data_IF_616830264775
#
_entry.id   IF_616830264775
#
_cell.length_a   1.000
_cell.length_b   1.000
_cell.length_c   1.000
_cell.angle_alpha   90.00
_cell.angle_beta   90.00
_cell.angle_gamma   90.00
#
_symmetry.space_group_name_H-M   'P 1'
#
loop_
_entity.id
_entity.type
_entity.pdbx_description
1 polymer ?
#
# COMPACT_ATOMS: atom_id res chain seq x y z
N UNK A 1 -37.96 -4.79 -4.04
CA UNK A 1 -37.70 -3.68 -3.49
C UNK A 1 -36.28 -4.47 -4.76
N UNK A 2 -36.10 -3.72 -5.46
CA UNK A 2 -34.66 -3.91 -6.47
C UNK A 2 -33.65 -3.19 -5.79
N UNK A 3 -32.55 -3.83 -5.36
CA UNK A 3 -31.61 -3.65 -5.03
C UNK A 3 -30.69 -2.78 -5.85
N UNK A 4 -30.65 -1.17 -5.09
CA UNK A 4 -29.38 -0.32 -5.84
C UNK A 4 -28.25 -1.14 -6.30
N UNK A 5 -27.90 -0.76 -7.84
CA UNK A 5 -26.70 -1.45 -8.17
C UNK A 5 -25.68 -0.48 -7.83
N UNK A 6 -24.91 -0.41 -7.18
CA UNK A 6 -23.94 0.51 -6.72
C UNK A 6 -22.79 0.14 -7.98
N UNK A 7 -22.54 0.94 -8.76
CA UNK A 7 -21.56 0.72 -10.09
C UNK A 7 -20.63 1.06 -8.81
N UNK A 8 -19.35 -0.13 -9.12
CA UNK A 8 -18.10 -0.10 -8.68
C UNK A 8 -17.46 1.66 -9.17
N UNK A 9 -16.90 2.42 -7.91
CA UNK A 9 -16.30 3.23 -8.46
C UNK A 9 -15.21 2.98 -9.30
N UNK A 10 -14.36 3.88 -9.97
CA UNK A 10 -13.57 3.33 -11.49
C UNK A 10 -12.14 3.48 -10.62
N UNK A 11 -12.10 3.86 -9.12
CA UNK A 11 -10.39 4.52 -8.34
C UNK A 11 -10.19 3.10 -7.21
N UNK A 12 -10.74 1.98 -7.62
CA UNK A 12 -10.23 1.01 -6.22
C UNK A 12 -8.69 0.74 -6.83
N UNK A 13 -7.62 1.61 -6.63
CA UNK A 13 -6.42 1.00 -7.18
C UNK A 13 -6.05 0.30 -6.32
N UNK A 14 -5.14 -0.95 -6.61
CA UNK A 14 -4.92 -2.14 -6.01
C UNK A 14 -3.89 -1.70 -5.33
N UNK A 15 -3.73 -1.35 -4.16
CA UNK A 15 -2.74 -0.60 -3.16
C UNK A 15 -1.49 -1.62 -3.12
N UNK A 16 -1.39 -3.00 -3.14
CA UNK A 16 -0.43 -3.67 -3.14
C UNK A 16 -0.06 -4.27 -4.16
N UNK A 17 -0.39 -3.76 -5.18
CA UNK A 17 0.23 -3.93 -6.91
C UNK A 17 -0.01 -4.93 -7.26
N UNK A 18 -0.93 -5.99 -7.13
CA UNK A 18 -1.20 -7.66 -7.48
C UNK A 18 -1.63 -7.38 -9.01
N UNK A 19 -0.77 -7.67 -9.72
CA UNK A 19 -1.83 -7.61 -11.41
C UNK A 19 -2.69 -8.62 -11.39
N UNK A 20 -2.10 -9.93 -11.16
CA UNK A 20 -3.71 -10.75 -10.96
C UNK A 20 -5.24 -10.42 -9.79
N UNK A 21 -5.13 -9.20 -9.65
CA UNK A 21 -6.14 -8.69 -8.82
C UNK A 21 -6.91 -7.49 -10.50
N UNK A 22 -6.22 -6.93 -10.79
CA UNK A 22 -6.76 -6.28 -12.00
C UNK A 22 -7.52 -7.06 -13.23
N UNK A 23 -6.53 -8.17 -13.31
CA UNK A 23 -7.33 -9.22 -14.44
C UNK A 23 -8.07 -9.88 -13.53
N UNK A 24 -8.57 -10.34 -12.40
CA UNK A 24 -9.51 -11.00 -11.94
C UNK A 24 -10.90 -10.15 -11.62
N UNK A 25 -10.49 -8.56 -11.95
CA UNK A 25 -11.28 -7.67 -11.64
C UNK A 25 -12.31 -7.68 -13.10
N UNK A 26 -11.72 -7.79 -14.19
CA UNK A 26 -11.93 -8.51 -15.46
C UNK A 26 -13.08 -9.73 -15.34
N UNK A 27 -12.88 -10.99 -14.58
CA UNK A 27 -13.64 -12.10 -14.60
C UNK A 27 -14.90 -11.74 -13.42
N UNK A 28 -14.84 -11.17 -12.44
CA UNK A 28 -15.89 -10.75 -11.65
C UNK A 28 -15.79 -9.89 -10.79
N UNK A 29 -16.27 -8.76 -11.72
CA UNK A 29 -16.63 -7.32 -11.25
C UNK A 29 -17.15 -7.26 -9.71
N UNK A 30 -18.33 -7.78 -9.91
CA UNK A 30 -19.16 -7.81 -8.23
C UNK A 30 -18.42 -8.06 -7.54
N UNK A 31 -17.59 -9.50 -7.21
CA UNK A 31 -17.25 -10.63 -6.25
C UNK A 31 -16.02 -9.36 -6.04
N UNK A 32 -15.06 -9.30 -7.31
CA UNK A 32 -14.19 -8.06 -6.64
C UNK A 32 -14.15 -6.76 -5.98
N UNK A 33 -15.35 -6.11 -6.61
CA UNK A 33 -15.75 -4.73 -5.47
C UNK A 33 -15.98 -5.34 -4.14
N UNK A 34 -16.83 -6.88 -4.12
CA UNK A 34 -16.92 -6.59 -2.68
C UNK A 34 -15.73 -7.23 -2.26
N UNK A 35 -14.65 -7.88 -2.03
CA UNK A 35 -13.76 -8.13 -1.95
C UNK A 35 -12.71 -6.81 -1.63
N UNK A 36 -13.04 -5.52 -2.00
CA UNK A 36 -12.38 -4.66 -1.93
C UNK A 36 -12.68 -3.94 -0.93
N UNK A 37 -14.12 -3.78 -0.70
CA UNK A 37 -14.88 -3.54 0.68
C UNK A 37 -14.48 -4.33 2.04
N UNK A 38 -14.88 -5.30 1.58
CA UNK A 38 -14.32 -6.50 2.87
C UNK A 38 -12.71 -5.56 3.49
N UNK A 39 -11.64 -5.50 2.57
CA UNK A 39 -10.45 -5.28 2.58
C UNK A 39 -10.44 -3.75 3.33
N UNK A 40 -11.36 -2.66 2.73
CA UNK A 40 -11.12 -1.89 3.17
C UNK A 40 -11.91 -1.38 4.88
N UNK A 41 -12.99 -2.00 5.39
CA UNK A 41 -13.22 -2.34 6.38
C UNK A 41 -12.33 -3.22 7.11
N UNK A 42 -11.50 -3.99 6.72
CA UNK A 42 -10.60 -4.40 7.88
C UNK A 42 -9.66 -4.06 7.87
N UNK A 43 -8.46 -3.49 6.76
CA UNK A 43 -7.30 -2.68 6.89
C UNK A 43 -7.04 -1.11 6.27
N UNK A 44 -8.61 -0.76 6.36
CA UNK A 44 -8.85 0.75 5.59
C UNK A 44 -8.34 1.62 7.19
N UNK A 45 -8.87 2.65 6.53
CA UNK A 45 -8.18 3.72 8.04
C UNK A 45 -9.71 3.74 8.56
N UNK A 46 -10.86 3.27 8.34
CA UNK A 46 -11.82 2.98 9.03
C UNK A 46 -11.34 2.12 10.63
N UNK A 47 -11.38 2.41 11.68
CA UNK A 47 -11.63 1.59 12.84
C UNK A 47 -10.43 2.17 14.05
N UNK A 48 -10.30 1.31 15.14
CA UNK A 48 -9.81 1.60 16.38
C UNK A 48 -7.84 1.61 16.30
N UNK A 49 -7.56 0.46 15.03
CA UNK A 49 -6.44 0.23 14.95
C UNK A 49 -5.84 1.26 13.70
N UNK A 50 -4.85 1.78 13.73
CA UNK A 50 -3.81 2.71 12.91
C UNK A 50 -3.96 1.68 11.45
N UNK A 51 -4.08 1.97 10.24
CA UNK A 51 -3.42 1.41 9.18
C UNK A 51 -2.19 0.73 9.42
N UNK A 52 -1.04 1.44 9.61
CA UNK A 52 0.27 1.39 9.78
C UNK A 52 0.21 -0.52 10.74
N UNK A 53 -0.30 -0.03 12.14
CA UNK A 53 -0.40 -1.38 12.85
C UNK A 53 -1.37 -2.70 12.10
N UNK A 54 -2.29 -2.66 11.30
CA UNK A 54 -3.10 -3.53 10.75
C UNK A 54 -2.03 -4.39 10.26
N UNK A 55 -1.35 -3.08 9.17
CA UNK A 55 -0.13 -3.83 8.23
C UNK A 55 1.13 -4.30 8.66
N UNK A 56 1.66 -4.33 10.07
CA UNK A 56 2.50 -4.66 10.60
C UNK A 56 1.94 -6.18 11.25
N UNK A 57 0.53 -6.39 11.39
CA UNK A 57 0.08 -7.35 11.85
C UNK A 57 -0.13 -8.38 10.62
N UNK A 58 -0.50 -7.97 9.70
CA UNK A 58 -0.83 -8.86 8.41
C UNK A 58 0.25 -9.39 7.81
N UNK A 59 1.55 -8.58 7.70
CA UNK A 59 2.90 -8.89 7.26
C UNK A 59 3.77 -10.03 8.25
N UNK A 60 3.44 -9.89 9.57
CA UNK A 60 3.83 -10.83 10.56
C UNK A 60 2.92 -12.37 10.53
N UNK A 61 1.10 -12.35 9.97
CA UNK A 61 1.09 -13.44 9.81
C UNK A 61 1.41 -14.23 8.06
N UNK A 62 1.49 -13.73 7.65
CA UNK A 62 1.55 -13.80 6.13
C UNK A 62 3.40 -14.17 5.76
N UNK A 63 4.45 -13.76 6.92
CA UNK A 63 5.39 -13.99 6.77
C UNK A 63 5.91 -15.49 7.76
N UNK A 64 4.57 -15.77 8.55
CA UNK A 64 4.57 -17.36 9.26
C UNK A 64 3.82 -18.09 8.42
N UNK A 65 3.81 -17.44 7.49
CA UNK A 65 2.98 -18.69 6.35
C UNK A 65 3.89 -19.24 5.25
N UNK A 66 5.03 -18.26 5.09
CA UNK A 66 6.23 -18.56 4.20
C UNK A 66 5.39 -17.16 3.02
N UNK A 67 4.52 -16.53 3.22
CA UNK A 67 4.58 -15.94 1.76
C UNK A 67 5.35 -14.57 1.45
N UNK A 68 6.18 -14.93 1.27
CA UNK A 68 7.32 -13.53 1.27
C UNK A 68 7.16 -11.99 0.18
N UNK A 69 6.31 -12.84 -0.94
CA UNK A 69 5.73 -11.36 -1.74
C UNK A 69 4.51 -10.79 -1.35
N UNK A 70 3.87 -11.86 -0.29
CA UNK A 70 3.00 -10.95 0.28
C UNK A 70 3.45 -9.97 1.72
N UNK A 71 4.18 -10.16 2.00
CA UNK A 71 5.40 -9.71 2.96
C UNK A 71 6.33 -8.14 2.31
N UNK A 72 6.57 -8.38 1.26
CA UNK A 72 6.98 -7.38 0.58
C UNK A 72 5.81 -6.24 0.71
N UNK A 73 4.58 -6.70 -0.35
CA UNK A 73 3.35 -5.75 -0.37
C UNK A 73 2.84 -4.91 1.18
N UNK A 74 2.84 -5.90 1.94
CA UNK A 74 2.52 -4.72 3.34
C UNK A 74 3.21 -4.15 4.31
N UNK A 75 4.58 -4.68 3.92
CA UNK A 75 5.55 -3.57 4.22
C UNK A 75 5.80 -2.30 3.23
N UNK A 76 5.63 -2.40 1.83
CA UNK A 76 5.68 -1.03 1.40
C UNK A 76 4.63 -0.51 1.58
N UNK A 77 3.05 -0.77 1.98
CA UNK A 77 1.94 -0.47 2.43
C UNK A 77 1.80 0.19 3.74
N UNK A 78 3.03 -0.36 4.81
CA UNK A 78 3.07 0.16 6.09
C UNK A 78 4.17 1.40 6.19
N UNK A 79 4.88 1.26 5.14
CA UNK A 79 5.72 2.72 4.70
C UNK A 79 5.02 3.86 4.63
N UNK A 80 4.13 3.16 3.75
CA UNK A 80 3.52 4.57 3.09
C UNK A 80 2.06 5.58 3.93
N UNK A 81 2.13 4.60 5.47
CA UNK A 81 1.36 5.14 6.38
C UNK A 81 2.70 5.73 7.48
N UNK A 82 3.74 5.58 7.00
CA UNK A 82 4.54 5.80 8.29
C UNK A 82 5.39 5.01 9.36
N UNK A 83 5.32 3.92 8.54
CA UNK A 83 6.03 2.90 9.25
C UNK A 83 7.72 3.34 9.25
N UNK A 84 8.74 2.18 10.04
CA UNK A 84 10.03 2.72 9.94
C UNK A 84 9.90 1.07 9.74
N UNK A 85 11.71 1.08 9.09
CA UNK A 85 13.18 0.05 9.17
C UNK A 85 12.69 -0.74 10.07
N UNK A 86 12.86 -0.28 11.34
CA UNK A 86 13.04 -0.81 12.77
C UNK A 86 11.82 -1.53 12.90
N UNK A 87 10.71 -0.85 12.97
CA UNK A 87 9.35 -1.12 13.14
C UNK A 87 9.05 -2.46 12.41
N UNK A 88 9.06 -2.57 10.90
CA UNK A 88 8.72 -3.34 10.43
C UNK A 88 9.90 -4.64 10.83
N UNK A 89 11.00 -4.24 11.24
CA UNK A 89 11.83 -5.62 11.86
C UNK A 89 11.45 -6.21 13.05
N UNK A 90 11.27 -5.15 13.93
CA UNK A 90 10.58 -5.38 15.42
C UNK A 90 8.97 -5.98 14.89
N UNK A 91 8.23 -6.03 13.99
CA UNK A 91 7.27 -7.07 13.99
C UNK A 91 7.74 -8.17 13.24
N UNK A 92 8.62 -8.42 12.40
CA UNK A 92 9.14 -10.11 12.28
C UNK A 92 9.79 -10.57 13.30
N UNK A 93 10.06 -10.38 14.21
CA UNK A 93 10.48 -10.59 15.51
C UNK A 93 9.60 -10.96 16.32
N UNK A 94 8.63 -10.26 16.85
CA UNK A 94 7.35 -10.30 17.44
C UNK A 94 6.77 -11.92 16.61
N UNK A 95 6.82 -11.93 15.16
CA UNK A 95 6.27 -12.66 14.67
C UNK A 95 7.19 -13.88 14.69
N UNK A 96 8.33 -14.05 14.89
CA UNK A 96 9.33 -15.12 14.74
C UNK A 96 8.70 -16.39 16.26
N UNK A 97 8.37 -15.49 17.16
CA UNK A 97 8.01 -16.57 17.99
C UNK A 97 7.06 -16.85 18.40
N UNK A 98 5.92 -17.04 17.70
CA UNK A 98 5.06 -17.97 17.01
C UNK A 98 5.00 -18.84 16.44
N UNK A 99 5.91 -18.36 14.87
CA UNK A 99 6.07 -18.63 13.63
C UNK A 99 7.36 -18.96 13.38
N UNK A 100 8.41 -19.02 14.65
CA UNK A 100 9.86 -20.10 14.30
C UNK A 100 10.25 -19.06 13.28
N UNK A 101 11.57 -19.99 13.11
CA UNK A 101 12.51 -20.01 12.00
C UNK A 101 11.96 -19.23 10.22
N UNK A 102 10.90 -19.99 9.83
CA UNK A 102 10.53 -19.50 8.71
C UNK A 102 9.78 -17.94 8.64
N UNK A 103 8.93 -17.87 9.77
CA UNK A 103 8.74 -16.29 10.15
C UNK A 103 9.94 -15.32 9.94
N UNK A 104 10.76 -15.61 10.49
CA UNK A 104 12.02 -15.14 10.88
C UNK A 104 12.86 -14.58 9.36
N UNK A 105 13.35 -15.93 8.24
CA UNK A 105 13.62 -16.01 7.40
C UNK A 105 12.83 -14.97 6.10
N UNK A 106 11.67 -15.52 6.14
CA UNK A 106 10.70 -14.85 4.99
C UNK A 106 10.52 -13.16 5.19
N UNK A 107 10.23 -13.34 7.15
CA UNK A 107 10.20 -11.55 7.08
C UNK A 107 11.49 -10.59 6.74
N UNK A 108 12.80 -11.24 7.18
CA UNK A 108 14.01 -10.91 6.87
C UNK A 108 14.52 -10.49 5.29
N UNK A 109 14.42 -11.58 4.49
CA UNK A 109 13.91 -11.58 3.01
C UNK A 109 13.80 -10.87 2.30
N UNK A 110 12.15 -10.54 2.46
CA UNK A 110 11.45 -9.69 2.48
C UNK A 110 11.92 -7.92 2.47
N UNK A 111 12.65 -7.88 3.63
CA UNK A 111 12.92 -6.33 4.37
C UNK A 111 14.31 -6.25 3.34
N UNK A 112 14.93 -7.15 3.22
CA UNK A 112 16.16 -7.16 2.43
C UNK A 112 15.88 -6.64 1.10
N UNK A 113 14.97 -6.87 0.34
CA UNK A 113 13.97 -7.03 -0.80
C UNK A 113 14.09 -5.44 -0.79
N UNK A 114 13.11 -4.59 0.10
CA UNK A 114 12.83 -3.42 -0.27
C UNK A 114 14.12 -2.43 0.19
N UNK A 115 14.49 -2.65 0.95
CA UNK A 115 16.45 -2.13 0.75
C UNK A 115 16.79 -2.11 -0.53
N UNK A 116 16.93 -3.17 -1.08
CA UNK A 116 18.11 -3.39 -2.39
C UNK A 116 17.12 -2.32 -3.36
N UNK A 117 15.50 -2.37 -3.26
CA UNK A 117 14.92 -1.47 -3.94
C UNK A 117 15.00 -0.10 -3.49
N UNK A 118 15.74 0.54 -2.69
CA UNK A 118 15.59 1.88 -1.81
C UNK A 118 14.80 2.48 -1.76
N UNK A 119 13.63 1.40 -0.75
CA UNK A 119 12.50 1.83 0.14
C UNK A 119 12.71 3.28 0.96
N UNK A 120 13.88 2.47 1.66
CA UNK A 120 14.54 3.42 2.56
C UNK A 120 15.41 4.51 2.15
N UNK A 121 15.50 4.54 1.26
CA UNK A 121 16.16 5.85 0.87
C UNK A 121 15.79 7.19 1.23
N UNK A 122 16.39 7.88 1.96
CA UNK A 122 15.92 9.58 2.02
C UNK A 122 15.25 9.80 0.57
N UNK A 123 13.46 10.81 0.87
CA UNK A 123 13.13 11.37 -0.31
C UNK A 123 13.44 12.01 -1.19
N UNK A 124 14.29 12.26 -2.74
CA UNK A 124 14.57 13.24 -3.50
C UNK A 124 13.71 14.70 -2.89
N UNK A 125 14.51 14.98 -2.76
CA UNK A 125 14.43 16.75 -2.43
C UNK A 125 13.22 17.59 -3.31
N UNK A 126 12.36 17.52 -2.54
CA UNK A 126 11.41 18.13 -3.99
C UNK A 126 11.21 19.24 -4.97
N UNK A 127 10.68 18.96 -6.08
CA UNK A 127 11.42 19.88 -7.03
C UNK A 127 11.06 21.05 -6.89
N UNK A 128 11.75 21.98 -7.29
CA UNK A 128 11.15 23.95 -6.66
C UNK A 128 9.93 23.85 -7.72
N UNK A 129 8.79 24.61 -7.12
CA UNK A 129 7.61 24.35 -7.48
C UNK A 129 7.92 25.44 -8.97
N UNK A 130 7.55 25.03 -9.57
CA UNK A 130 7.27 26.02 -11.20
C UNK A 130 6.89 27.06 -10.73
N UNK A 131 7.42 28.01 -11.04
CA UNK A 131 6.82 29.76 -10.88
C UNK A 131 6.01 29.89 -11.78
N UNK A 132 4.83 30.27 -11.47
CA UNK A 132 3.95 30.37 -12.41
C UNK A 132 4.30 31.18 -13.52
N UNK A 133 3.88 30.64 -14.76
CA UNK A 133 4.48 32.20 -16.24
C UNK A 133 3.45 33.35 -15.95
N UNK A 134 3.92 34.53 -15.87
CA UNK A 134 3.85 35.52 -15.82
C UNK A 134 2.76 35.21 -17.44
N UNK A 135 1.72 35.51 -17.29
CA UNK A 135 0.62 35.93 -18.42
C UNK A 135 0.73 37.33 -18.73
N UNK A 136 2.15 37.59 -19.17
CA UNK A 136 2.08 39.06 -19.89
C UNK A 136 1.17 39.91 -21.17
N UNK A 137 -0.19 40.35 -20.15
CA UNK A 137 -1.12 41.47 -20.91
C UNK A 137 -0.14 42.00 -22.19
N UNK A 138 -0.42 41.42 -23.18
CA UNK A 138 -0.33 42.73 -24.41
C UNK A 138 -1.77 44.06 -23.84
N UNK A 139 -1.35 45.12 -24.15
CA UNK A 139 -2.00 46.18 -23.66
C UNK A 139 -1.74 46.47 -25.25
N UNK A 140 -3.09 46.40 -26.36
CA UNK A 140 -3.67 46.41 -27.69
C UNK A 140 -3.77 48.70 -27.56
N UNK A 141 -3.15 48.90 -28.05
CA UNK A 141 -3.02 50.39 -28.66
C UNK A 141 -4.56 50.23 -29.42
N UNK A 142 -4.98 51.13 -29.27
CA UNK A 142 -6.19 51.86 -30.14
C UNK A 142 -5.84 53.10 -30.61
N UNK A 143 -5.49 53.59 -32.11
CA UNK A 143 -6.00 54.92 -32.78
C UNK A 143 -7.24 54.91 -33.66
#
# INVERSE_FOLDING_TARGET
>A
MPAKTTQPSKDVKNPYGYTEMDWAAQLDPPYTAARAEVRRLSVGEDGTLSVKVKELIVLGILASRGLQYGVEAHMRRALDYGATKDELFEAIKAAAVPGGGVAYSVGVRALQALEQDGAFAPAPPAAPARRPRSTARSAGRSM
#
